data_IF_408392934298
#
_entry.id   IF_408392934298
#
_cell.length_a   1.000
_cell.length_b   1.000
_cell.length_c   1.000
_cell.angle_alpha   90.00
_cell.angle_beta   90.00
_cell.angle_gamma   90.00
#
_symmetry.space_group_name_H-M   'P 1'
#
loop_
_entity.id
_entity.type
_entity.pdbx_description
1 polymer ?
#
# COMPACT_ATOMS: atom_id res chain seq x y z
N UNK A 1 8.66 15.27 -4.33
CA UNK A 1 7.79 14.60 -4.45
C UNK A 1 7.31 14.12 -3.15
N UNK A 2 6.00 14.27 -2.48
CA UNK A 2 5.56 14.28 -1.60
C UNK A 2 5.20 12.58 -0.83
N UNK A 3 5.24 12.14 -1.53
CA UNK A 3 5.13 10.09 -1.21
C UNK A 3 5.91 9.38 -2.05
N UNK A 4 6.06 8.77 -1.26
CA UNK A 4 6.95 7.64 -1.48
C UNK A 4 6.02 6.41 -1.07
N UNK A 5 5.33 5.19 -2.33
CA UNK A 5 4.85 3.86 -2.09
C UNK A 5 5.58 3.07 -2.82
N UNK A 6 6.22 2.10 -1.70
CA UNK A 6 7.13 0.96 -1.67
C UNK A 6 6.64 -0.45 -1.79
N UNK A 7 6.51 -1.20 -2.51
CA UNK A 7 5.76 -2.77 -2.96
C UNK A 7 7.20 -3.61 -2.87
N UNK A 8 7.33 -4.60 -1.69
CA UNK A 8 7.40 -5.79 -1.69
C UNK A 8 7.15 -6.70 -1.71
N UNK A 9 7.70 -7.84 -2.27
CA UNK A 9 7.38 -8.86 -2.79
C UNK A 9 6.36 -8.91 -4.04
N UNK A 10 6.05 -10.31 -4.45
CA UNK A 10 4.47 -10.44 -5.69
C UNK A 10 3.41 -9.44 -5.45
N UNK A 11 2.86 -9.97 -4.12
CA UNK A 11 1.51 -9.10 -4.06
C UNK A 11 1.57 -7.57 -3.58
N UNK A 12 3.11 -7.04 -2.54
CA UNK A 12 3.15 -5.73 -2.53
C UNK A 12 3.34 -5.06 -4.01
N UNK A 13 4.43 -5.40 -5.16
CA UNK A 13 4.70 -4.63 -5.89
C UNK A 13 3.35 -4.75 -6.90
N UNK A 14 2.81 -5.97 -7.17
CA UNK A 14 1.00 -5.42 -8.09
C UNK A 14 0.13 -4.78 -7.45
N UNK A 15 0.63 -4.67 -5.98
CA UNK A 15 -0.52 -3.25 -5.54
C UNK A 15 -0.09 -2.26 -5.74
N UNK A 16 1.21 -1.88 -5.99
CA UNK A 16 1.89 -0.72 -6.16
C UNK A 16 1.81 -0.34 -7.51
N UNK A 17 1.78 -1.34 -8.61
CA UNK A 17 1.46 -1.20 -9.65
C UNK A 17 0.31 -0.81 -10.29
N UNK A 18 -1.07 -1.32 -9.52
CA UNK A 18 -2.29 -0.53 -9.44
C UNK A 18 -2.72 0.56 -9.10
N UNK A 19 -2.04 1.13 -8.25
CA UNK A 19 -2.05 2.59 -7.57
C UNK A 19 -1.13 3.23 -8.93
N UNK A 20 -0.41 3.27 -9.37
CA UNK A 20 0.13 3.64 -10.48
C UNK A 20 -0.52 3.83 -11.28
N UNK A 21 -1.55 3.00 -11.80
CA UNK A 21 -2.54 2.79 -12.58
C UNK A 21 -3.59 3.97 -13.23
N UNK A 22 -3.81 4.90 -12.01
CA UNK A 22 -4.68 5.84 -11.55
C UNK A 22 -4.00 7.29 -12.44
N UNK A 23 -4.58 7.68 -12.80
CA UNK A 23 -3.74 9.03 -13.50
C UNK A 23 -3.28 10.01 -12.69
N UNK A 24 -2.20 10.27 -12.74
CA UNK A 24 -1.27 11.34 -12.00
C UNK A 24 -0.45 10.91 -10.66
N UNK A 25 -0.93 9.91 -10.76
CA UNK A 25 -0.37 9.73 -9.22
C UNK A 25 1.49 9.68 -9.47
N UNK A 26 2.01 9.84 -10.93
CA UNK A 26 3.65 9.98 -10.64
C UNK A 26 3.63 11.39 -11.01
N UNK A 27 3.13 12.02 -10.51
CA UNK A 27 3.03 13.84 -10.46
C UNK A 27 3.26 13.98 -8.66
N UNK A 28 2.44 13.07 -8.33
CA UNK A 28 2.65 12.91 -6.63
C UNK A 28 3.41 12.27 -5.99
N UNK A 29 3.69 11.04 -5.85
CA UNK A 29 4.29 9.90 -5.49
C UNK A 29 5.61 9.28 -6.23
N UNK A 30 6.19 8.71 -5.72
CA UNK A 30 7.45 8.18 -6.39
C UNK A 30 7.21 6.53 -6.36
N UNK A 31 7.05 5.49 -6.93
CA UNK A 31 6.89 4.39 -7.13
C UNK A 31 8.69 3.47 -6.64
N UNK A 32 8.48 2.51 -5.79
CA UNK A 32 9.58 1.63 -5.83
C UNK A 32 8.84 -0.18 -5.41
N UNK A 33 10.02 -0.89 -6.36
CA UNK A 33 9.50 -2.14 -6.11
C UNK A 33 10.73 -2.90 -5.64
N UNK A 34 10.80 -3.76 -4.82
CA UNK A 34 11.36 -4.76 -4.09
C UNK A 34 10.99 -5.98 -4.63
N UNK A 35 11.74 -7.15 -5.38
CA UNK A 35 11.08 -8.68 -5.65
C UNK A 35 12.61 -9.37 -5.83
N UNK A 36 12.43 -10.70 -5.48
CA UNK A 36 13.08 -11.71 -6.15
C UNK A 36 13.04 -12.47 -7.02
N UNK A 37 12.20 -12.39 -7.71
CA UNK A 37 11.27 -12.97 -9.07
C UNK A 37 11.60 -11.78 -10.40
N UNK A 38 12.45 -12.22 -11.15
CA UNK A 38 12.39 -11.15 -12.36
C UNK A 38 10.72 -11.24 -12.85
N UNK A 39 10.23 -12.48 -12.98
CA UNK A 39 9.02 -12.49 -13.30
C UNK A 39 8.28 -11.72 -13.03
N UNK A 40 7.73 -11.90 -11.65
CA UNK A 40 7.02 -10.90 -11.11
C UNK A 40 6.98 -9.37 -11.26
N UNK A 41 8.57 -8.80 -11.73
CA UNK A 41 8.82 -7.32 -11.89
C UNK A 41 8.52 -7.40 -13.41
N UNK A 42 8.82 -8.09 -14.27
CA UNK A 42 8.21 -8.33 -15.76
C UNK A 42 6.96 -8.04 -15.61
N UNK A 43 6.18 -8.47 -15.26
CA UNK A 43 4.35 -8.42 -14.90
C UNK A 43 3.58 -6.70 -14.29
N UNK A 44 4.80 -5.84 -13.73
CA UNK A 44 4.60 -4.82 -13.82
C UNK A 44 4.11 -4.17 -15.11
N UNK A 45 3.30 -3.22 -15.09
CA UNK A 45 2.91 -2.36 -16.07
C UNK A 45 2.92 -0.79 -16.25
N UNK A 46 2.89 -0.48 -15.08
CA UNK A 46 3.30 1.40 -14.80
C UNK A 46 3.74 1.37 -13.77
N UNK A 47 5.20 1.01 -13.41
CA UNK A 47 6.45 0.97 -12.76
C UNK A 47 7.76 1.04 -13.37
N UNK A 48 8.41 1.99 -14.13
CA UNK A 48 9.67 1.54 -14.42
C UNK A 48 10.84 0.96 -13.79
N UNK A 49 11.61 0.18 -15.07
CA UNK A 49 12.39 -0.48 -14.62
C UNK A 49 13.81 0.40 -13.77
N UNK A 50 13.58 1.38 -13.71
CA UNK A 50 14.11 2.17 -13.23
C UNK A 50 13.94 2.50 -11.31
N UNK A 51 12.61 2.01 -11.20
CA UNK A 51 12.27 1.73 -9.72
C UNK A 51 11.95 0.54 -9.61
N UNK A 52 13.02 -0.61 -9.95
CA UNK A 52 13.18 -2.03 -10.05
C UNK A 52 14.30 -2.27 -9.38
N UNK A 53 14.32 -3.27 -7.79
CA UNK A 53 15.25 -3.92 -7.05
C UNK A 53 15.20 -4.68 -7.49
N UNK A 54 16.06 -6.00 -7.51
CA UNK A 54 16.41 -7.48 -7.11
C UNK A 54 16.56 -7.94 -6.04
N UNK A 55 15.89 -8.25 -4.76
CA UNK A 55 16.23 -9.23 -3.77
C UNK A 55 17.01 -10.23 -4.11
N UNK A 56 18.08 -10.77 -4.42
CA UNK A 56 19.01 -12.07 -4.38
C UNK A 56 19.73 -12.80 -3.49
N UNK A 57 19.21 -13.86 -3.18
CA UNK A 57 19.82 -14.60 -2.18
C UNK A 57 22.04 -14.89 -3.02
N UNK A 58 21.82 -14.27 -4.03
CA UNK A 58 23.51 -14.95 -4.30
C UNK A 58 24.25 -13.20 -4.70
N UNK A 59 23.16 -12.51 -4.67
CA UNK A 59 23.06 -11.29 -5.17
C UNK A 59 23.49 -9.74 -4.63
N UNK A 60 22.73 -10.11 -3.86
CA UNK A 60 22.28 -9.27 -2.47
C UNK A 60 20.85 -8.20 -3.07
N UNK A 61 20.98 -6.75 -3.23
CA UNK A 61 20.55 -5.64 -3.44
C UNK A 61 20.66 -5.22 -4.92
N UNK A 62 19.76 -5.43 -6.26
CA UNK A 62 20.43 -5.21 -7.13
C UNK A 62 19.48 -3.98 -7.90
N UNK A 63 20.06 -3.19 -8.40
CA UNK A 63 18.70 -1.85 -8.73
C UNK A 63 18.49 -2.23 -10.27
N UNK A 64 17.52 -2.43 -10.74
CA UNK A 64 16.87 -2.82 -12.09
C UNK A 64 17.88 -2.18 -13.59
N UNK A 65 18.25 -1.12 -13.58
CA UNK A 65 19.60 -0.42 -14.68
C UNK A 65 20.75 -1.33 -14.51
N UNK A 66 20.99 -2.55 -13.68
CA UNK A 66 22.56 -3.30 -13.56
C UNK A 66 22.31 -3.95 -14.77
N UNK A 67 23.61 -4.19 -15.47
CA UNK A 67 23.87 -4.82 -16.48
C UNK A 67 23.85 -6.60 -15.42
N UNK A 68 22.96 -7.35 -16.56
CA UNK A 68 22.56 -8.73 -16.10
C UNK A 68 21.92 -8.91 -14.94
N UNK A 69 20.87 -7.83 -14.81
CA UNK A 69 19.89 -8.03 -13.73
C UNK A 69 19.06 -9.15 -13.69
N UNK A 70 18.55 -9.30 -14.67
CA UNK A 70 17.44 -10.58 -15.12
C UNK A 70 18.38 -12.00 -14.79
N UNK A 71 19.98 -11.90 -14.90
CA UNK A 71 20.66 -12.85 -14.81
C UNK A 71 20.39 -13.46 -12.94
N UNK A 72 20.70 -12.20 -12.27
CA UNK A 72 20.57 -11.98 -11.57
C UNK A 72 19.47 -12.47 -10.12
N UNK A 73 18.92 -11.94 -10.83
CA UNK A 73 17.33 -12.07 -10.27
C UNK A 73 16.12 -13.67 -10.34
N UNK A 74 16.93 -14.13 -10.32
CA UNK A 74 16.14 -15.78 -10.75
C UNK A 74 15.63 -16.36 -10.05
N UNK A 75 15.80 -16.43 -8.47
CA UNK A 75 14.89 -17.12 -7.76
C UNK A 75 14.24 -16.49 -6.48
N UNK A 76 13.47 -16.75 -6.05
CA UNK A 76 12.56 -16.40 -5.39
C UNK A 76 13.90 -17.23 -3.63
N UNK A 77 13.33 -16.53 -2.59
CA UNK A 77 13.87 -17.69 -1.42
C UNK A 77 12.72 -18.65 -0.85
N UNK A 78 12.18 -18.85 -1.47
CA UNK A 78 11.09 -20.14 -1.70
C UNK A 78 10.01 -19.68 -0.01
N UNK A 79 9.70 -18.97 -0.27
CA UNK A 79 9.16 -18.58 1.16
C UNK A 79 9.11 -18.84 2.37
N UNK A 80 10.79 -17.99 2.46
CA UNK A 80 11.41 -18.32 3.70
C UNK A 80 11.92 -16.54 4.07
N UNK A 81 10.85 -16.05 5.09
CA UNK A 81 11.23 -14.76 4.79
C UNK A 81 12.72 -14.31 5.76
N UNK A 82 13.12 -15.32 6.70
CA UNK A 82 14.36 -15.05 7.56
C UNK A 82 15.34 -14.99 6.36
N UNK A 83 15.65 -15.91 5.40
CA UNK A 83 16.64 -15.83 4.45
C UNK A 83 16.15 -14.20 3.67
N UNK A 84 15.10 -13.44 3.54
CA UNK A 84 14.92 -12.28 2.46
C UNK A 84 15.60 -11.21 3.27
N UNK A 85 15.25 -11.32 5.03
CA UNK A 85 15.79 -10.64 5.96
C UNK A 85 17.46 -10.47 6.16
N UNK A 86 18.19 -11.79 6.25
CA UNK A 86 19.44 -11.89 5.61
C UNK A 86 19.90 -11.04 4.90
N UNK A 87 19.36 -11.27 3.64
CA UNK A 87 20.03 -10.30 2.38
C UNK A 87 19.78 -9.05 2.09
N UNK A 88 18.73 -8.35 3.03
CA UNK A 88 18.47 -7.13 3.04
C UNK A 88 19.36 -6.12 4.15
N UNK A 89 19.68 -6.84 5.55
CA UNK A 89 20.65 -7.05 6.57
C UNK A 89 21.79 -6.32 5.80
N UNK A 90 22.64 -7.51 5.17
CA UNK A 90 23.69 -7.61 4.63
C UNK A 90 23.90 -6.68 4.07
N UNK A 91 22.98 -5.79 3.02
CA UNK A 91 22.48 -4.95 1.87
C UNK A 91 22.06 -3.51 2.41
N UNK A 92 22.22 -3.24 3.16
CA UNK A 92 21.63 -1.54 4.17
C UNK A 92 22.51 -0.95 3.63
N UNK A 93 23.35 -0.56 3.47
CA UNK A 93 24.13 0.71 2.53
C UNK A 93 23.55 0.69 1.19
N UNK A 94 23.35 -0.28 0.15
CA UNK A 94 22.94 -0.22 -0.94
C UNK A 94 21.47 0.33 -0.92
N UNK A 95 20.65 -0.32 0.32
CA UNK A 95 18.80 0.14 0.37
C UNK A 95 19.51 1.69 1.15
N UNK A 96 20.04 2.18 1.55
CA UNK A 96 20.42 3.73 1.74
C UNK A 96 20.74 4.14 0.94
N UNK A 97 21.40 4.24 -0.32
CA UNK A 97 22.13 4.39 -0.84
C UNK A 97 20.81 5.16 -2.42
N UNK A 98 19.83 3.91 -2.46
CA UNK A 98 18.42 3.97 -3.20
C UNK A 98 17.72 4.91 -2.88
N UNK A 99 17.63 4.84 -1.64
CA UNK A 99 16.59 6.09 -0.83
C UNK A 99 17.13 7.30 -1.42
N UNK A 100 18.36 7.63 -1.30
CA UNK A 100 19.11 8.72 -1.34
C UNK A 100 19.08 9.34 -2.93
N UNK A 101 19.02 8.19 -3.69
CA UNK A 101 19.03 8.36 -5.31
C UNK A 101 17.60 9.11 -5.85
N UNK A 102 16.43 7.84 -5.22
CA UNK A 102 15.04 8.90 -5.06
C UNK A 102 14.55 9.78 -4.26
N UNK A 103 15.05 9.64 -3.03
CA UNK A 103 14.31 11.09 -2.63
C UNK A 103 15.33 12.28 -2.59
N UNK A 104 15.90 12.01 -3.37
CA UNK A 104 17.45 13.82 -2.70
C UNK A 104 18.26 13.58 -1.76
N UNK A 105 19.51 14.01 -1.98
CA UNK A 105 20.67 13.88 -0.99
C UNK A 105 19.94 15.12 -0.43
N UNK A 106 20.09 15.12 1.48
CA UNK A 106 20.11 16.27 1.94
C UNK A 106 21.17 17.13 1.76
N UNK A 107 21.27 18.13 0.64
CA UNK A 107 22.25 18.48 0.44
C UNK A 107 23.01 19.88 1.97
N UNK A 108 23.86 18.89 2.18
CA UNK A 108 24.71 19.26 3.50
C UNK A 108 25.75 20.14 3.44
N UNK A 109 25.85 21.04 2.15
CA UNK A 109 26.53 21.89 1.70
C UNK A 109 26.57 23.12 1.16
N UNK A 110 25.10 23.43 1.44
CA UNK A 110 25.04 25.15 1.44
C UNK A 110 24.64 25.74 3.18
N UNK A 111 25.36 26.61 3.56
CA UNK A 111 25.54 27.28 4.76
C UNK A 111 23.62 28.50 5.05
N UNK A 112 23.14 28.18 3.78
CA UNK A 112 22.09 29.19 3.76
C UNK A 112 20.08 28.05 3.60
N UNK A 113 20.53 26.61 4.39
CA UNK A 113 19.81 25.65 3.68
C UNK A 113 19.16 24.94 4.84
N UNK A 114 19.40 25.45 6.25
CA UNK A 114 19.00 24.53 7.64
C UNK A 114 17.83 23.91 7.65
N UNK A 115 17.15 23.72 6.41
CA UNK A 115 15.69 22.99 6.81
C UNK A 115 15.52 21.99 5.40
N UNK A 116 16.42 21.80 4.77
CA UNK A 116 16.57 20.57 3.77
C UNK A 116 16.46 18.97 4.08
N UNK A 117 15.75 18.93 5.04
CA UNK A 117 15.91 17.15 4.99
C UNK A 117 15.23 16.47 3.68
N UNK A 118 15.02 15.59 3.49
CA UNK A 118 14.46 14.42 2.57
C UNK A 118 12.85 14.46 2.51
N UNK A 119 12.43 15.60 1.64
CA UNK A 119 11.38 16.40 1.61
C UNK A 119 10.31 14.91 1.31
N UNK A 120 9.87 14.02 2.15
CA UNK A 120 8.97 12.49 2.01
C UNK A 120 8.44 12.42 3.29
N UNK A 121 7.06 13.33 3.22
CA UNK A 121 6.58 13.48 4.70
C UNK A 121 5.66 12.02 4.81
N UNK A 122 5.65 11.39 3.83
CA UNK A 122 4.80 10.11 3.96
C UNK A 122 5.30 8.72 3.05
N UNK A 123 4.93 7.67 3.66
CA UNK A 123 5.56 6.72 2.86
C UNK A 123 4.68 5.44 3.06
N UNK A 124 3.96 4.99 1.95
CA UNK A 124 3.27 3.74 1.63
C UNK A 124 4.39 2.24 1.88
N UNK A 125 3.68 1.64 2.33
CA UNK A 125 4.53 0.10 2.73
C UNK A 125 3.94 -1.15 1.90
N UNK A 126 3.40 -1.75 0.59
CA UNK A 126 2.79 -2.92 0.75
C UNK A 126 3.57 -4.18 0.68
N UNK A 127 2.92 -5.02 1.26
CA UNK A 127 3.72 -6.33 1.34
C UNK A 127 2.70 -7.04 1.59
N UNK A 128 3.43 -8.25 0.99
CA UNK A 128 2.31 -10.06 1.01
C UNK A 128 3.03 -10.54 1.81
N UNK A 129 2.16 -11.08 3.43
CA UNK A 129 2.52 -11.13 4.64
C UNK A 129 2.55 -12.71 4.37
N UNK A 130 2.08 -13.40 3.65
CA UNK A 130 2.41 -15.10 3.35
C UNK A 130 3.61 -15.37 2.50
N UNK A 131 4.46 -14.58 1.93
CA UNK A 131 5.53 -15.02 1.18
C UNK A 131 7.00 -15.05 2.03
N UNK A 132 7.91 -14.85 1.47
CA UNK A 132 9.21 -14.79 1.80
C UNK A 132 9.30 -13.68 1.84
N UNK A 133 9.71 -13.05 0.64
CA UNK A 133 10.20 -11.60 0.13
C UNK A 133 9.74 -10.39 1.11
N UNK A 134 8.34 -10.30 0.49
CA UNK A 134 7.36 -9.35 1.70
C UNK A 134 7.49 -9.25 2.91
N UNK A 135 7.88 -10.58 3.38
CA UNK A 135 7.90 -10.12 4.98
C UNK A 135 8.95 -10.13 5.75
N UNK A 136 10.40 -10.26 5.27
CA UNK A 136 11.36 -10.25 5.23
C UNK A 136 12.23 -8.67 4.55
N UNK A 137 11.75 -8.49 3.88
CA UNK A 137 12.28 -7.47 2.84
C UNK A 137 11.64 -5.70 3.41
N UNK A 138 10.36 -5.56 3.94
CA UNK A 138 9.61 -4.49 4.50
C UNK A 138 9.96 -4.02 5.62
N UNK A 139 10.02 -4.54 6.57
CA UNK A 139 10.63 -4.13 7.92
C UNK A 139 12.62 -3.05 7.76
N UNK A 140 12.96 -4.02 6.61
CA UNK A 140 14.30 -3.46 6.54
C UNK A 140 14.18 -1.72 5.60
N UNK A 141 13.26 -1.74 5.06
CA UNK A 141 12.59 -0.53 4.13
C UNK A 141 12.13 0.27 5.16
N UNK A 142 11.34 -0.02 5.69
CA UNK A 142 10.40 1.02 7.34
C UNK A 142 11.87 1.19 8.03
N UNK A 143 12.62 0.43 8.38
CA UNK A 143 13.66 1.27 9.12
C UNK A 143 14.58 2.16 8.32
N UNK A 144 15.14 1.65 7.16
CA UNK A 144 16.05 2.99 6.36
C UNK A 144 14.97 4.01 5.98
N UNK A 145 13.89 3.79 5.40
CA UNK A 145 13.28 5.45 5.49
C UNK A 145 13.25 5.87 6.99
N UNK A 146 12.87 5.60 7.76
CA UNK A 146 12.82 6.25 8.67
C UNK A 146 14.40 6.86 9.59
N UNK A 147 15.07 6.25 9.36
CA UNK A 147 16.93 6.59 9.66
C UNK A 147 17.13 7.48 8.45
N UNK A 148 16.81 7.79 7.55
CA UNK A 148 16.96 8.20 6.08
C UNK A 148 16.15 9.80 6.27
N UNK A 149 15.17 9.68 6.79
CA UNK A 149 14.52 10.90 7.46
C UNK A 149 14.39 11.94 8.77
N UNK A 150 15.30 10.90 9.74
CA UNK A 150 15.39 11.40 10.60
C UNK A 150 13.91 11.35 12.00
N UNK A 151 13.29 10.18 11.55
CA UNK A 151 12.19 9.75 11.97
C UNK A 151 10.73 11.39 11.25
N UNK A 152 11.11 11.82 10.55
CA UNK A 152 10.02 12.90 10.13
C UNK A 152 9.46 12.21 8.66
N UNK A 153 9.01 11.41 8.18
CA UNK A 153 8.28 10.61 7.44
C UNK A 153 7.85 9.62 7.96
N UNK A 154 5.99 9.82 7.90
CA UNK A 154 5.17 8.64 8.98
C UNK A 154 4.99 7.71 8.02
N UNK A 155 5.13 6.56 8.19
CA UNK A 155 5.02 5.44 7.52
C UNK A 155 3.79 4.35 7.94
N UNK A 156 2.97 3.85 6.99
CA UNK A 156 1.98 2.92 7.05
C UNK A 156 2.04 1.87 5.52
N UNK A 157 2.04 0.15 6.60
CA UNK A 157 2.20 -0.48 5.86
C UNK A 157 0.95 -0.69 5.58
N UNK A 158 0.96 -1.61 4.15
CA UNK A 158 -0.45 -2.49 4.08
C UNK A 158 -0.24 -3.54 3.90
N UNK A 159 -0.28 -4.11 4.49
CA UNK A 159 -0.30 -5.70 4.79
C UNK A 159 -1.66 -6.85 3.93
N UNK A 160 -1.29 -7.31 3.09
CA UNK A 160 -1.78 -8.74 2.67
C UNK A 160 -2.16 -10.04 3.39
N UNK A 161 -2.96 -10.01 4.54
CA UNK A 161 -3.11 -11.38 4.68
C UNK A 161 -2.75 -12.53 4.19
N UNK A 162 -2.51 -13.96 3.75
CA UNK A 162 -2.67 -14.91 3.27
C UNK A 162 -3.64 -15.38 3.36
N UNK A 163 -4.83 -16.07 2.08
CA UNK A 163 -5.61 -17.37 2.38
C UNK A 163 -5.01 -18.27 3.06
N UNK A 164 -5.44 -18.77 4.22
CA UNK A 164 -4.80 -20.06 4.95
C UNK A 164 -6.20 -20.86 4.90
N UNK A 165 -7.29 -20.57 4.39
CA UNK A 165 -8.79 -21.48 4.08
C UNK A 165 -8.60 -22.16 2.59
N UNK A 166 -7.26 -22.35 1.89
CA UNK A 166 -7.43 -23.13 0.74
C UNK A 166 -7.91 -24.35 0.64
N UNK A 167 -7.93 -25.26 0.18
CA UNK A 167 -8.31 -26.45 -0.09
C UNK A 167 -7.05 -27.19 0.44
N UNK A 168 -6.95 -28.16 1.28
CA UNK A 168 -6.03 -28.82 1.99
C UNK A 168 -5.83 -30.09 1.17
N UNK A 169 -5.43 -30.13 -0.28
CA UNK A 169 -5.29 -31.25 -1.29
C UNK A 169 -5.11 -31.31 -2.21
N UNK A 170 -3.47 -30.80 -2.72
CA UNK A 170 -3.46 -31.14 -4.22
C UNK A 170 -1.77 -31.87 -3.77
N UNK A 171 -2.14 -33.42 -4.42
CA UNK A 171 -0.61 -34.22 -4.64
C UNK A 171 0.55 -33.88 -5.52
N UNK A 172 1.17 -32.27 -5.56
CA UNK A 172 2.63 -31.59 -6.60
C UNK A 172 2.43 -30.42 -5.26
N UNK A 173 3.75 -30.77 -4.71
CA UNK A 173 4.57 -30.28 -4.36
C UNK A 173 5.19 -28.46 -4.31
N UNK A 174 4.87 -28.25 -2.91
CA UNK A 174 5.32 -26.56 -2.61
C UNK A 174 4.19 -25.99 -2.77
N UNK A 175 3.09 -26.00 -2.02
CA UNK A 175 2.10 -24.84 -1.82
C UNK A 175 2.52 -24.90 -0.42
N UNK A 176 3.18 -23.65 0.15
CA UNK A 176 3.17 -23.17 1.56
C UNK A 176 1.92 -24.22 2.63
N UNK A 177 2.40 -24.68 3.19
CA UNK A 177 1.10 -25.41 3.96
C UNK A 177 0.27 -23.86 4.84
N UNK A 178 -0.97 -24.11 4.72
CA UNK A 178 -1.47 -22.96 6.49
C UNK A 178 -0.92 -22.38 6.86
N UNK A 179 -0.05 -23.58 7.65
CA UNK A 179 1.05 -23.56 9.07
C UNK A 179 2.43 -22.85 8.87
N UNK A 180 2.68 -22.94 7.43
CA UNK A 180 3.66 -21.81 7.13
C UNK A 180 3.55 -20.56 6.45
N UNK A 181 2.12 -19.95 6.16
CA UNK A 181 1.90 -18.75 5.86
C UNK A 181 1.53 -18.40 7.20
N UNK A 182 0.90 -18.82 8.03
CA UNK A 182 0.45 -18.06 8.79
C UNK A 182 1.12 -18.34 10.12
N UNK A 183 3.01 -18.72 10.21
CA UNK A 183 4.04 -18.51 10.67
C UNK A 183 4.55 -17.31 10.23
N UNK A 184 4.72 -17.04 8.42
CA UNK A 184 5.50 -16.18 7.74
C UNK A 184 5.05 -14.82 8.06
N UNK A 185 3.26 -15.07 8.45
CA UNK A 185 2.33 -13.57 8.34
C UNK A 185 2.36 -12.55 9.66
N UNK A 186 3.01 -13.72 10.54
CA UNK A 186 3.62 -13.65 12.19
C UNK A 186 4.79 -13.01 12.00
N UNK A 187 5.56 -13.65 11.37
CA UNK A 187 6.96 -13.37 11.52
C UNK A 187 7.10 -11.76 10.90
N UNK A 188 6.22 -11.33 9.68
CA UNK A 188 6.82 -10.43 9.23
C UNK A 188 5.77 -8.95 9.98
N UNK A 189 4.98 -9.40 10.51
CA UNK A 189 3.83 -8.60 11.41
C UNK A 189 5.04 -8.14 12.47
N UNK A 190 5.09 -8.82 13.09
CA UNK A 190 5.49 -8.30 14.26
C UNK A 190 6.77 -7.86 14.31
N UNK A 191 7.80 -7.86 13.05
CA UNK A 191 8.83 -7.04 12.58
C UNK A 191 8.24 -5.49 12.03
N UNK A 192 7.49 -5.22 10.98
CA UNK A 192 6.71 -4.85 10.51
C UNK A 192 6.16 -3.86 11.62
N UNK A 193 5.75 -4.12 12.39
CA UNK A 193 4.87 -3.33 13.83
C UNK A 193 5.64 -2.25 14.46
N UNK A 194 6.94 -2.94 14.82
CA UNK A 194 8.04 -2.42 14.92
C UNK A 194 8.81 -0.84 14.54
N UNK A 195 8.44 -0.76 13.06
CA UNK A 195 9.18 -0.16 12.40
C UNK A 195 7.96 1.23 11.56
N UNK A 196 6.61 1.12 11.98
CA UNK A 196 6.04 1.89 11.15
C UNK A 196 4.94 2.36 12.29
N UNK A 197 4.53 3.43 11.65
CA UNK A 197 3.44 4.06 12.62
C UNK A 197 2.29 4.15 12.62
N UNK A 198 1.62 3.01 11.60
CA UNK A 198 0.16 2.40 11.32
C UNK A 198 0.10 1.28 10.41
N UNK A 199 -0.61 0.64 10.54
CA UNK A 199 -0.71 -0.85 9.55
C UNK A 199 -2.34 -0.97 8.99
N UNK A 200 -2.54 -1.08 8.04
CA UNK A 200 -3.85 -1.33 7.31
C UNK A 200 -3.68 -3.25 6.88
N UNK A 201 -4.74 -3.70 7.09
CA UNK A 201 -5.05 -5.21 6.68
C UNK A 201 -5.53 -5.20 5.74
N UNK A 202 -5.31 -6.16 4.79
CA UNK A 202 -6.18 -6.41 4.02
C UNK A 202 -5.94 -8.04 3.86
N UNK A 203 -7.30 -8.76 4.02
CA UNK A 203 -7.84 -10.06 4.33
C UNK A 203 -7.78 -10.78 2.85
N UNK A 204 -6.58 -11.52 2.03
CA UNK A 204 -7.26 -11.92 0.51
C UNK A 204 -8.33 -13.07 0.91
N UNK A 205 -8.54 -13.32 2.27
CA UNK A 205 -10.06 -14.52 1.68
C UNK A 205 -11.10 -14.02 1.65
N UNK A 206 -11.23 -13.03 1.56
CA UNK A 206 -12.44 -11.87 0.95
C UNK A 206 -12.62 -12.55 -0.22
N UNK A 207 -12.08 -12.53 -0.74
CA UNK A 207 -12.03 -13.11 -2.66
C UNK A 207 -12.52 -13.93 -2.63
N UNK A 208 -12.54 -14.88 -1.69
CA UNK A 208 -12.44 -16.98 -2.03
C UNK A 208 -14.26 -16.59 -1.60
N UNK A 209 -15.23 -15.66 -1.18
CA UNK A 209 -16.35 -15.69 -0.99
C UNK A 209 -17.18 -14.81 -2.22
N UNK A 210 -16.58 -14.48 -3.55
CA UNK A 210 -17.36 -13.73 -4.60
C UNK A 210 -16.46 -15.06 -5.33
N UNK A 211 -17.42 -15.49 -5.82
CA UNK A 211 -17.70 -16.67 -7.17
C UNK A 211 -17.34 -16.18 -8.28
N UNK A 212 -15.90 -16.37 -8.57
CA UNK A 212 -15.81 -16.01 -9.75
C UNK A 212 -14.01 -16.26 -10.05
N UNK A 213 -13.08 -17.11 -10.13
CA UNK A 213 -11.71 -17.79 -10.18
C UNK A 213 -10.77 -17.28 -11.52
N UNK A 214 -11.29 -16.77 -12.24
CA UNK A 214 -10.48 -15.75 -13.22
C UNK A 214 -10.25 -14.40 -12.71
N UNK A 215 -9.64 -13.69 -11.98
CA UNK A 215 -9.07 -12.01 -11.96
C UNK A 215 -9.11 -11.68 -10.75
N UNK A 216 -9.79 -12.57 -9.59
CA UNK A 216 -9.71 -12.22 -8.20
C UNK A 216 -8.80 -11.40 -7.41
N UNK A 217 -7.25 -12.05 -7.70
CA UNK A 217 -6.51 -10.79 -7.22
C UNK A 217 -6.31 -9.77 -8.03
N UNK A 218 -6.55 -9.40 -9.05
CA UNK A 218 -6.57 -7.94 -10.24
C UNK A 218 -8.03 -6.78 -9.23
N UNK A 219 -9.14 -7.97 -9.36
CA UNK A 219 -10.07 -7.30 -8.22
C UNK A 219 -9.71 -6.81 -7.50
N UNK A 220 -9.14 -7.44 -6.20
CA UNK A 220 -9.09 -7.23 -4.81
C UNK A 220 -7.70 -5.81 -4.77
N UNK A 221 -6.80 -5.71 -5.85
CA UNK A 221 -5.87 -4.74 -5.95
C UNK A 221 -6.45 -3.52 -6.38
N UNK A 222 -7.20 -3.65 -7.28
CA UNK A 222 -8.35 -2.57 -7.88
C UNK A 222 -8.93 -1.78 -6.60
N UNK A 223 -9.53 -2.70 -5.93
CA UNK A 223 -10.57 -2.03 -4.60
C UNK A 223 -9.39 -1.55 -3.87
N UNK A 224 -9.02 -2.30 -3.33
CA UNK A 224 -7.85 -1.77 -2.07
C UNK A 224 -6.43 -0.07 -3.05
N UNK A 225 -6.44 -0.56 -4.23
CA UNK A 225 -5.55 0.77 -4.89
C UNK A 225 -6.66 1.54 -4.94
N UNK A 226 -8.09 1.40 -5.51
CA UNK A 226 -8.81 2.93 -5.49
C UNK A 226 -9.15 3.49 -4.35
N UNK A 227 -9.39 2.65 -3.10
CA UNK A 227 -9.42 2.61 -1.58
C UNK A 227 -8.71 3.73 -1.07
N UNK A 228 -7.17 3.75 -1.38
CA UNK A 228 -6.03 4.65 -1.03
C UNK A 228 -5.96 5.58 -1.78
N UNK A 229 -5.98 5.71 -2.93
CA UNK A 229 -6.18 7.05 -3.78
C UNK A 229 -6.97 7.65 -3.79
N UNK A 230 -8.59 7.03 -3.19
CA UNK A 230 -9.64 8.17 -3.32
C UNK A 230 -9.38 8.83 -1.43
N UNK A 231 -8.67 8.14 -0.84
CA UNK A 231 -8.08 8.55 0.55
C UNK A 231 -7.11 9.57 0.83
N UNK A 232 -6.28 9.08 -0.37
CA UNK A 232 -5.13 10.38 -0.61
C UNK A 232 -5.40 11.30 -1.09
N UNK A 233 -5.81 11.15 -2.51
CA UNK A 233 -6.74 12.41 -3.15
C UNK A 233 -7.51 13.21 -2.68
N UNK A 234 -8.48 13.11 -1.42
CA UNK A 234 -8.75 13.83 -0.80
C UNK A 234 -7.15 14.64 0.21
N UNK A 235 -6.52 14.06 0.43
CA UNK A 235 -5.80 15.10 0.69
C UNK A 235 -4.59 16.18 -0.56
N UNK A 236 -4.63 15.87 -1.46
CA UNK A 236 -3.76 15.77 -2.38
C UNK A 236 -4.63 17.07 -3.82
N UNK A 237 -5.81 16.64 -3.55
CA UNK A 237 -6.72 17.42 -4.41
C UNK A 237 -6.86 18.87 -4.24
N UNK A 238 -6.18 19.44 -3.86
CA UNK A 238 -5.74 20.61 -4.15
C UNK A 238 -5.06 21.21 -5.09
N UNK A 239 -5.15 20.38 -5.82
CA UNK A 239 -4.45 20.45 -7.41
C UNK A 239 -5.35 20.34 -8.75
N UNK A 240 -6.74 19.45 -8.29
CA UNK A 240 -7.39 19.50 -9.52
C UNK A 240 -7.91 21.17 -9.64
N UNK A 241 -8.29 21.64 -10.94
CA UNK A 241 -8.73 22.88 -11.04
C UNK A 241 -10.54 22.47 -10.58
N UNK A 242 -10.67 23.22 -9.05
CA UNK A 242 -11.83 22.92 -8.60
C UNK A 242 -13.67 23.72 -9.67
N UNK A 243 -12.94 24.55 -10.57
CA UNK A 243 -13.58 25.37 -11.52
C UNK A 243 -14.57 23.86 -12.68
N UNK A 244 -13.56 22.98 -12.45
CA UNK A 244 -14.35 21.92 -13.42
C UNK A 244 -15.40 20.79 -12.25
N UNK A 245 -15.16 21.01 -11.06
CA UNK A 245 -16.04 19.88 -10.25
C UNK A 245 -16.60 21.10 -8.83
N UNK A 246 -17.73 21.09 -8.98
CA UNK A 246 -18.67 22.08 -8.03
C UNK A 246 -18.43 20.90 -6.41
N UNK A 247 -17.27 21.11 -5.79
CA UNK A 247 -16.85 19.92 -4.69
C UNK A 247 -15.90 21.13 -3.37
N UNK A 248 -16.76 20.44 -2.52
CA UNK A 248 -15.97 21.28 -1.53
C UNK A 248 -14.80 20.70 -1.07
N UNK A 249 -13.57 21.55 -0.44
CA UNK A 249 -12.01 20.82 -0.66
C UNK A 249 -12.49 19.84 0.22
N UNK A 250 -11.68 18.57 -0.02
CA UNK A 250 -11.56 17.70 1.47
C UNK A 250 -10.79 18.02 2.74
N UNK A 251 -11.35 18.06 3.63
CA UNK A 251 -11.02 18.70 5.01
C UNK A 251 -9.82 17.41 6.05
N UNK A 252 -9.81 16.32 5.28
CA UNK A 252 -8.98 15.40 6.13
C UNK A 252 -7.25 15.74 5.31
N UNK A 253 -6.97 15.46 6.14
CA UNK A 253 -5.28 16.19 5.61
C UNK A 253 -4.35 14.51 6.12
N UNK A 254 -3.30 14.63 5.69
CA UNK A 254 -1.71 13.05 5.98
C UNK A 254 -2.00 12.95 7.64
N UNK A 255 -1.78 13.97 8.42
CA UNK A 255 -1.96 13.88 9.94
C UNK A 255 -3.50 13.60 10.73
N UNK A 256 -4.24 13.58 9.92
CA UNK A 256 -5.71 13.43 10.46
C UNK A 256 -5.46 11.73 10.07
N UNK A 257 -4.90 11.17 8.94
CA UNK A 257 -4.59 9.61 8.60
C UNK A 257 -3.61 8.73 9.87
N UNK A 258 -2.63 9.77 9.85
CA UNK A 258 -1.79 8.97 10.91
C UNK A 258 -2.33 9.17 12.10
N UNK A 259 -3.25 9.94 12.52
CA UNK A 259 -3.79 10.14 14.02
C UNK A 259 -4.88 9.31 14.04
N UNK A 260 -5.69 8.73 13.06
CA UNK A 260 -6.50 7.45 12.78
C UNK A 260 -5.73 6.15 13.22
N UNK A 261 -4.75 6.14 12.83
CA UNK A 261 -4.06 4.48 12.63
C UNK A 261 -2.87 4.66 14.10
N UNK A 262 -2.71 5.32 14.66
CA UNK A 262 -1.98 5.47 15.66
C UNK A 262 -2.03 5.53 17.08
N UNK A 263 -2.20 4.42 18.02
CA UNK A 263 -2.66 5.11 19.48
C UNK A 263 -1.60 5.14 20.37
N UNK A 264 -1.84 6.57 21.07
CA UNK A 264 -1.28 7.34 22.35
C UNK A 264 -1.57 6.06 22.94
N UNK A 265 -0.45 5.61 23.84
CA UNK A 265 -0.30 4.90 25.16
C UNK A 265 -0.14 6.39 26.38
N UNK A 266 -0.52 7.09 27.01
CA UNK A 266 0.26 8.36 27.72
C UNK A 266 1.21 9.09 26.90
N UNK A 267 1.68 10.05 27.75
CA UNK A 267 2.83 11.22 27.19
C UNK A 267 3.98 10.58 26.75
N UNK A 268 3.87 10.27 25.11
CA UNK A 268 5.27 10.13 24.79
C UNK A 268 5.56 8.95 24.21
N UNK A 269 4.29 7.93 23.97
CA UNK A 269 4.63 6.59 23.78
C UNK A 269 3.28 6.28 22.59
N UNK A 270 3.57 6.25 21.72
CA UNK A 270 2.89 5.94 20.15
C UNK A 270 2.80 4.82 20.13
N UNK A 271 1.67 3.74 19.60
CA UNK A 271 1.67 2.14 19.51
C UNK A 271 1.20 2.51 18.06
N UNK A 272 1.84 1.43 17.17
CA UNK A 272 1.19 1.35 16.02
C UNK A 272 -0.31 0.84 16.09
N UNK A 273 -0.80 0.96 15.14
CA UNK A 273 -2.34 0.42 14.99
C UNK A 273 -2.52 -0.03 14.02
N UNK A 274 -4.08 -0.53 13.85
CA UNK A 274 -4.56 -1.77 12.82
C UNK A 274 -5.67 -1.03 12.21
N UNK A 275 -5.42 -0.87 10.85
CA UNK A 275 -6.93 -0.46 10.62
C UNK A 275 -7.32 -1.55 9.22
N UNK A 276 -8.84 -1.26 8.41
CA UNK A 276 -8.98 -1.96 7.50
C UNK A 276 -9.53 -0.54 6.73
N UNK A 277 -9.86 -0.95 5.53
CA UNK A 277 -10.44 0.07 4.73
C UNK A 277 -11.62 -0.17 4.40
N UNK A 278 -12.55 0.51 3.90
CA UNK A 278 -14.27 0.00 3.57
C UNK A 278 -14.34 1.27 2.37
N UNK A 279 -14.71 0.82 1.33
CA UNK A 279 -15.13 1.97 0.56
C UNK A 279 -16.30 1.18 -0.55
N UNK A 280 -16.77 2.52 -0.99
CA UNK A 280 -18.58 2.33 -1.60
C UNK A 280 -18.18 3.29 -2.47
N UNK A 281 -19.00 2.79 -4.00
CA UNK A 281 -19.31 3.96 -4.81
C UNK A 281 -20.72 3.88 -5.17
N UNK A 282 -21.52 4.53 -6.16
CA UNK A 282 -22.68 4.99 -6.22
C UNK A 282 -23.15 5.85 -7.28
N UNK A 283 -23.06 5.03 -8.57
CA UNK A 283 -23.69 5.84 -9.59
C UNK A 283 -24.86 6.93 -9.56
N UNK A 284 -24.81 8.35 -9.47
CA UNK A 284 -26.42 8.68 -9.88
C UNK A 284 -27.20 8.39 -10.72
N UNK A 285 -26.54 8.06 -11.85
CA UNK A 285 -27.37 8.07 -12.76
C UNK A 285 -27.21 6.83 -13.58
N UNK A 286 -28.36 5.98 -13.34
CA UNK A 286 -28.74 4.96 -15.09
C UNK A 286 -28.48 5.14 -15.83
N UNK A 287 -28.41 4.34 -16.81
CA UNK A 287 -28.58 4.20 -18.14
C UNK A 287 -29.26 5.04 -18.83
N UNK A 288 -30.80 4.75 -18.12
CA UNK A 288 -32.24 5.22 -18.77
C UNK A 288 -31.89 6.73 -18.49
N UNK A 289 -31.39 7.41 -17.01
CA UNK A 289 -31.21 9.18 -16.63
C UNK A 289 -30.14 9.23 -17.68
N UNK A 290 -28.91 9.07 -18.57
CA UNK A 290 -28.56 9.42 -19.19
C UNK A 290 -29.04 9.33 -20.43
N UNK A 291 -29.69 8.63 -21.17
CA UNK A 291 -30.61 9.36 -22.41
C UNK A 291 -31.89 9.51 -21.94
N UNK A 292 -32.42 9.74 -21.32
CA UNK A 292 -33.79 10.50 -20.56
C UNK A 292 -33.70 11.54 -20.22
N UNK A 293 -33.26 12.75 -20.28
CA UNK A 293 -32.98 13.94 -19.64
C UNK A 293 -34.57 14.30 -18.34
N UNK A 294 -35.48 13.62 -18.38
CA UNK A 294 -36.57 13.67 -17.87
C UNK A 294 -36.91 13.15 -16.39
N UNK A 295 -36.09 11.41 -16.61
CA UNK A 295 -35.28 10.57 -15.68
C UNK A 295 -35.25 11.58 -14.34
N UNK A 296 -35.28 11.10 -12.91
CA UNK A 296 -35.02 11.86 -11.79
C UNK A 296 -33.99 11.44 -11.89
N UNK A 297 -32.90 12.44 -10.88
CA UNK A 297 -31.55 12.06 -10.46
C UNK A 297 -32.29 11.04 -9.29
N UNK A 298 -31.07 9.96 -9.01
CA UNK A 298 -31.25 9.38 -7.46
C UNK A 298 -30.36 10.65 -6.39
N UNK A 299 -30.69 10.57 -5.43
CA UNK A 299 -30.44 11.20 -3.96
C UNK A 299 -29.25 10.53 -2.85
N UNK A 300 -28.40 10.59 -3.39
CA UNK A 300 -27.33 9.62 -2.89
C UNK A 300 -28.13 10.11 -1.26
N UNK A 301 -27.99 8.69 -0.27
CA UNK A 301 -28.11 8.74 1.07
C UNK A 301 -26.45 8.61 1.32
N UNK A 302 -26.00 9.35 2.00
CA UNK A 302 -24.48 9.07 2.46
C UNK A 302 -24.47 8.32 4.01
N UNK A 303 -25.15 7.87 4.63
CA UNK A 303 -25.23 7.14 5.85
C UNK A 303 -25.83 5.59 5.01
N UNK A 304 -26.36 5.11 4.07
CA UNK A 304 -26.15 4.03 3.07
C UNK A 304 -24.69 3.95 2.46
N UNK A 305 -23.83 4.61 2.06
CA UNK A 305 -22.89 4.74 1.46
C UNK A 305 -21.89 4.25 2.38
N UNK A 306 -21.83 5.05 3.69
CA UNK A 306 -21.13 4.70 4.72
C UNK A 306 -21.62 2.99 5.18
N UNK A 307 -22.80 2.56 5.64
CA UNK A 307 -23.14 1.70 5.80
C UNK A 307 -22.12 0.49 4.94
N UNK A 308 -22.85 0.49 3.12
CA UNK A 308 -21.88 -0.18 2.51
C UNK A 308 -20.58 -0.13 2.07
N UNK A 309 -20.03 0.68 2.89
CA UNK A 309 -18.44 0.73 2.91
C UNK A 309 -17.76 -0.38 3.82
N UNK A 310 -18.87 -0.19 5.02
CA UNK A 310 -18.58 -0.63 5.87
C UNK A 310 -18.70 -2.23 5.94
N UNK A 311 -19.98 -2.73 5.25
CA UNK A 311 -19.98 -4.23 5.26
C UNK A 311 -19.14 -4.44 4.27
N UNK A 312 -17.98 -3.85 3.54
CA UNK A 312 -16.64 -4.29 1.84
C UNK A 312 -15.25 -3.66 3.14
N UNK A 313 -15.32 -3.92 4.00
CA UNK A 313 -14.05 -3.45 4.80
C UNK A 313 -13.03 -4.84 3.85
N UNK A 314 -11.61 -4.21 3.91
CA UNK A 314 -10.38 -5.00 3.42
C UNK A 314 -10.30 -6.36 5.12
N UNK A 315 -10.44 -6.28 6.01
CA UNK A 315 -10.31 -7.16 6.99
C UNK A 315 -11.78 -8.04 7.66
N UNK A 316 -11.94 -9.58 7.08
CA UNK A 316 -12.56 -10.07 7.26
C UNK A 316 -12.84 -10.34 8.47
N UNK A 317 -14.51 -10.03 9.23
CA UNK A 317 -14.95 -10.25 10.17
C UNK A 317 -14.22 -9.22 11.84
N UNK A 318 -14.27 -8.38 11.16
CA UNK A 318 -13.40 -6.97 11.78
C UNK A 318 -15.36 -6.17 12.48
N UNK A 319 -15.23 -6.51 13.84
CA UNK A 319 -16.52 -5.85 14.18
C UNK A 319 -16.00 -4.29 14.62
N UNK A 320 -16.88 -3.66 13.54
CA UNK A 320 -16.64 -1.70 13.30
C UNK A 320 -17.06 -1.22 14.60
N UNK A 321 -18.03 -1.92 15.49
CA UNK A 321 -18.20 -1.24 16.53
C UNK A 321 -17.29 -1.16 17.58
N UNK A 322 -16.32 -2.02 17.70
CA UNK A 322 -14.77 -2.09 18.81
C UNK A 322 -14.09 -1.03 18.28
N UNK A 323 -13.90 -0.38 16.95
CA UNK A 323 -13.22 0.50 16.73
C UNK A 323 -13.13 1.85 17.39
N UNK A 324 -11.50 1.49 17.84
CA UNK A 324 -11.45 3.31 18.53
C UNK A 324 -11.49 4.46 17.87
N UNK A 325 -11.11 4.24 16.52
CA UNK A 325 -10.94 5.39 15.89
C UNK A 325 -11.57 4.89 14.23
N UNK A 326 -12.08 6.26 13.56
CA UNK A 326 -12.67 5.75 12.69
C UNK A 326 -12.57 6.95 11.36
N UNK A 327 -11.77 7.31 10.60
CA UNK A 327 -12.20 8.33 9.12
C UNK A 327 -12.59 7.87 8.38
N UNK A 328 -13.30 8.99 7.83
CA UNK A 328 -14.43 8.89 6.72
C UNK A 328 -14.24 9.78 6.04
N UNK A 329 -14.05 9.36 4.34
CA UNK A 329 -14.37 10.52 3.20
C UNK A 329 -15.79 10.31 2.55
N UNK A 330 -16.55 11.15 2.79
CA UNK A 330 -17.95 11.21 1.47
C UNK A 330 -17.80 12.10 0.17
N UNK A 331 -17.31 11.53 -1.01
CA UNK A 331 -17.43 12.85 -2.01
C UNK A 331 -18.50 12.94 -2.85
N UNK A 332 -19.07 13.96 -3.10
CA UNK A 332 -20.53 13.56 -4.13
C UNK A 332 -20.33 15.32 -4.37
N UNK A 333 -21.09 15.64 -5.91
CA UNK A 333 -21.34 16.72 -6.26
C UNK A 333 -22.54 17.27 -5.20
N UNK A 334 -22.57 18.64 -5.01
CA UNK A 334 -23.44 19.48 -3.64
C UNK A 334 -24.68 19.07 -3.99
N UNK A 335 -25.07 18.58 -5.58
CA UNK A 335 -26.41 18.67 -6.23
C UNK A 335 -26.96 17.41 -5.94
N UNK A 336 -26.62 16.39 -5.15
CA UNK A 336 -26.91 15.23 -5.04
C UNK A 336 -26.74 14.31 -3.81
N UNK A 337 -26.28 15.27 -2.64
CA UNK A 337 -26.25 14.72 -1.28
C UNK A 337 -27.55 15.81 -0.95
N UNK A 338 -28.39 15.07 -0.09
CA UNK A 338 -30.10 15.59 0.70
C UNK A 338 -29.57 16.23 1.68
#
# INVERSE_FOLDING_TARGET
MPYLFVGAGQAGSSLVDEVFAHNNMEKIATPLVFNSTIRDLKNLSNIDRENWYGVAENAGLVPGTTSGFEEKVTGGFGRNPVRADEVMAENRDILDGTLRDHLGAADADTEEEEQSGPNVPFAFLFCGLGGGTGCGVTPHIASAIRDYTDDSCETIAVCILPNTQGPVGGDDDQEASPSRQAWNARYGLDRIEDEVDGIILVDNQQLSYHEAAEGQFTDLNEYVAASLVDLISGTVLEQIDRSDYDVDPPIIDIQDIVTSLSFGVGEGESTTGYASLGRSVEMTKSLSGYLLPFVGKKQIDAAALAHVADMKQTLTGADTTEARKAIGLVRSPSRYVA
#
